data_IF_825433158661
#
_entry.id   IF_825433158661
#
_cell.length_a   1.000
_cell.length_b   1.000
_cell.length_c   1.000
_cell.angle_alpha   90.00
_cell.angle_beta   90.00
_cell.angle_gamma   90.00
#
_symmetry.space_group_name_H-M   'P 1'
#
loop_
_entity.id
_entity.type
_entity.pdbx_description
1 polymer ?
#
# COMPACT_ATOMS: atom_id res chain seq x y z
N UNK A 1 18.80 -37.15 10.01
CA UNK A 1 19.80 -37.69 9.02
C UNK A 1 18.79 -36.94 7.89
N UNK A 2 19.11 -35.65 7.39
CA UNK A 2 18.19 -35.52 6.11
C UNK A 2 18.80 -36.11 4.96
N UNK A 3 18.67 -36.60 4.02
CA UNK A 3 18.41 -37.72 2.72
C UNK A 3 18.14 -36.55 1.46
N UNK A 4 18.91 -35.66 1.44
CA UNK A 4 18.79 -34.53 0.22
C UNK A 4 18.98 -35.33 -1.21
N UNK A 5 18.07 -35.66 -1.98
CA UNK A 5 18.82 -36.82 -3.19
C UNK A 5 19.22 -35.37 -4.21
N UNK A 6 20.27 -35.33 -4.11
CA UNK A 6 20.74 -34.70 -5.87
C UNK A 6 20.31 -34.98 -6.93
N UNK A 7 19.33 -35.01 -7.59
CA UNK A 7 19.53 -35.49 -9.01
C UNK A 7 20.30 -34.51 -10.03
N UNK A 8 21.41 -35.27 -10.07
CA UNK A 8 21.83 -34.31 -11.26
C UNK A 8 21.38 -34.14 -12.93
N UNK A 9 20.40 -33.16 -13.34
CA UNK A 9 20.07 -33.14 -14.69
C UNK A 9 21.34 -32.52 -15.34
N UNK A 10 21.37 -33.14 -15.95
CA UNK A 10 22.40 -33.10 -17.86
C UNK A 10 21.86 -31.52 -18.57
N UNK A 11 22.69 -30.99 -18.48
CA UNK A 11 22.25 -29.66 -19.14
C UNK A 11 22.05 -30.01 -20.39
N UNK A 12 20.74 -29.91 -21.16
CA UNK A 12 20.01 -29.90 -22.45
C UNK A 12 18.72 -28.55 -22.45
N UNK A 13 18.89 -27.53 -23.32
CA UNK A 13 18.07 -26.68 -23.74
C UNK A 13 17.34 -26.16 -22.75
N UNK A 14 16.64 -25.05 -22.44
CA UNK A 14 15.88 -24.83 -21.62
C UNK A 14 14.38 -24.43 -22.59
N UNK A 15 14.29 -24.85 -23.30
CA UNK A 15 12.51 -24.63 -23.81
C UNK A 15 12.07 -25.70 -23.75
N UNK A 16 12.24 -26.69 -22.78
CA UNK A 16 11.49 -28.04 -22.33
C UNK A 16 11.28 -28.00 -20.77
N UNK A 17 11.19 -27.58 -20.04
CA UNK A 17 11.00 -27.52 -18.73
C UNK A 17 9.71 -27.09 -18.07
N UNK A 18 8.84 -27.17 -18.82
CA UNK A 18 7.30 -27.51 -18.80
C UNK A 18 6.48 -28.52 -18.24
N UNK A 19 7.57 -29.17 -17.33
CA UNK A 19 6.65 -30.20 -16.30
C UNK A 19 5.98 -29.81 -15.52
N UNK A 20 4.62 -29.86 -15.36
CA UNK A 20 3.18 -29.46 -14.46
C UNK A 20 4.44 -30.07 -12.80
N UNK A 21 5.18 -29.28 -12.03
CA UNK A 21 5.95 -29.69 -10.96
C UNK A 21 4.78 -28.89 -9.72
N UNK A 22 4.03 -29.91 -9.34
CA UNK A 22 3.31 -29.84 -7.94
C UNK A 22 4.51 -29.96 -7.04
N UNK A 23 5.01 -28.69 -5.91
CA UNK A 23 5.69 -29.23 -5.41
C UNK A 23 6.91 -30.28 -5.32
N UNK A 24 7.97 -29.35 -5.71
CA UNK A 24 9.40 -30.60 -5.83
C UNK A 24 9.29 -30.66 -4.18
N UNK A 25 9.72 -31.94 -3.75
CA UNK A 25 10.13 -32.30 -2.37
C UNK A 25 11.48 -31.76 -2.12
N UNK A 26 11.17 -30.79 -0.59
CA UNK A 26 12.47 -30.15 -0.40
C UNK A 26 12.46 -28.54 -0.75
N UNK A 27 11.72 -28.31 -1.78
CA UNK A 27 11.87 -26.84 -2.42
C UNK A 27 11.70 -25.57 -1.63
N UNK A 28 11.05 -25.63 0.11
CA UNK A 28 10.96 -24.55 1.03
C UNK A 28 12.42 -24.72 2.04
N UNK A 29 12.85 -25.99 2.08
CA UNK A 29 14.19 -26.33 2.71
C UNK A 29 15.12 -25.41 1.92
N UNK A 30 15.37 -25.56 0.80
CA UNK A 30 16.52 -25.73 -0.28
C UNK A 30 16.19 -24.01 -0.47
N UNK A 31 14.61 -23.28 -0.36
CA UNK A 31 14.66 -21.60 0.14
C UNK A 31 15.06 -21.21 1.07
N UNK A 32 14.77 -22.04 2.04
CA UNK A 32 15.41 -21.79 2.78
C UNK A 32 17.20 -21.48 3.26
N UNK A 33 17.23 -22.18 3.26
CA UNK A 33 18.89 -22.83 2.33
C UNK A 33 19.63 -21.06 1.64
N UNK A 34 19.09 -20.80 0.47
CA UNK A 34 19.38 -19.99 -0.39
C UNK A 34 18.92 -18.19 0.73
N UNK A 35 17.71 -18.28 1.52
CA UNK A 35 17.59 -17.27 2.56
C UNK A 35 19.19 -16.97 3.05
N UNK A 36 19.41 -17.49 3.65
CA UNK A 36 20.55 -17.89 4.99
C UNK A 36 21.48 -17.57 3.49
N UNK A 37 22.02 -18.25 2.50
CA UNK A 37 23.52 -18.17 1.44
C UNK A 37 24.00 -16.99 0.91
N UNK A 38 22.72 -16.33 0.05
CA UNK A 38 22.15 -15.69 -0.22
C UNK A 38 22.04 -14.06 0.32
N UNK A 39 21.51 -13.93 1.31
CA UNK A 39 20.98 -12.98 1.83
C UNK A 39 19.33 -12.05 1.37
N UNK A 40 18.82 -13.09 0.33
CA UNK A 40 17.15 -12.61 0.42
C UNK A 40 16.52 -13.36 0.98
N UNK A 41 15.48 -12.55 1.37
CA UNK A 41 14.22 -12.54 2.25
C UNK A 41 12.74 -13.04 1.32
N UNK A 42 12.40 -14.49 1.79
CA UNK A 42 11.10 -14.08 1.06
C UNK A 42 10.14 -14.13 1.90
N UNK A 43 8.86 -13.52 1.54
CA UNK A 43 7.82 -12.90 2.05
C UNK A 43 6.71 -14.26 2.25
N UNK A 44 6.76 -15.84 1.79
CA UNK A 44 6.28 -16.35 2.12
C UNK A 44 7.21 -17.78 1.43
N UNK A 45 8.15 -18.49 2.32
CA UNK A 45 8.46 -19.51 1.95
C UNK A 45 8.15 -20.88 1.30
N UNK A 46 6.82 -20.92 2.33
CA UNK A 46 5.90 -22.01 1.68
C UNK A 46 5.14 -21.88 0.71
N UNK A 47 5.53 -20.66 -0.40
CA UNK A 47 5.02 -20.35 -1.62
C UNK A 47 5.93 -20.74 -3.03
N UNK A 48 7.16 -21.62 -2.20
CA UNK A 48 7.86 -21.77 -3.59
C UNK A 48 7.63 -23.18 -4.00
N UNK A 49 7.61 -23.32 -5.02
CA UNK A 49 7.06 -24.61 -5.76
C UNK A 49 8.96 -25.36 -6.33
N UNK A 50 9.44 -24.75 -6.26
CA UNK A 50 10.98 -25.47 -6.93
C UNK A 50 11.86 -24.24 -6.96
N UNK A 51 13.30 -24.55 -6.46
CA UNK A 51 14.81 -24.47 -6.83
C UNK A 51 15.46 -25.46 -7.29
N UNK A 52 16.25 -23.81 -8.23
CA UNK A 52 17.16 -24.65 -8.85
C UNK A 52 18.45 -24.05 -8.75
N UNK A 53 19.78 -24.82 -8.96
CA UNK A 53 21.18 -24.17 -9.06
C UNK A 53 21.92 -24.49 -10.09
N UNK A 54 22.37 -22.78 -11.01
CA UNK A 54 22.80 -23.23 -12.04
C UNK A 54 24.29 -22.38 -11.69
N UNK A 55 25.18 -22.67 -12.58
CA UNK A 55 26.44 -22.06 -12.64
C UNK A 55 26.66 -20.59 -12.66
N UNK A 56 25.48 -20.04 -12.99
CA UNK A 56 25.34 -18.52 -13.36
C UNK A 56 24.51 -18.17 -11.77
N UNK A 57 23.68 -18.71 -11.27
CA UNK A 57 23.47 -18.38 -10.09
C UNK A 57 21.60 -19.30 -9.39
N UNK A 58 21.03 -19.01 -9.27
CA UNK A 58 19.61 -20.07 -8.54
C UNK A 58 18.21 -19.24 -9.12
N UNK A 59 17.65 -20.09 -9.70
CA UNK A 59 16.41 -20.28 -10.29
C UNK A 59 14.83 -20.50 -9.30
N UNK A 60 14.01 -20.00 -9.42
CA UNK A 60 13.14 -20.13 -7.78
C UNK A 60 12.09 -19.43 -8.67
N UNK A 61 11.13 -20.91 -8.60
CA UNK A 61 9.85 -21.06 -9.02
C UNK A 61 9.03 -20.91 -7.67
N UNK A 62 8.30 -20.08 -7.82
CA UNK A 62 6.79 -19.43 -7.13
C UNK A 62 5.33 -19.89 -7.68
N UNK A 63 4.52 -20.47 -6.64
CA UNK A 63 3.25 -20.58 -6.71
C UNK A 63 2.26 -19.18 -7.67
N UNK A 64 1.70 -19.16 -8.38
CA UNK A 64 0.96 -18.45 -9.08
C UNK A 64 0.51 -17.25 -8.43
N UNK A 65 -0.44 -17.78 -6.65
CA UNK A 65 -0.75 -17.09 -6.02
C UNK A 65 0.48 -16.28 -5.23
N UNK A 66 1.91 -16.31 -5.41
CA UNK A 66 2.48 -15.83 -4.15
C UNK A 66 3.10 -14.73 -5.01
N UNK A 67 2.88 -14.89 -6.61
CA UNK A 67 3.33 -13.41 -7.16
C UNK A 67 2.79 -12.49 -7.06
N UNK A 68 1.19 -12.85 -7.52
CA UNK A 68 -0.18 -12.14 -6.74
C UNK A 68 -0.17 -11.29 -5.03
N UNK A 69 0.52 -12.77 -4.41
CA UNK A 69 0.52 -11.58 -3.44
C UNK A 69 1.56 -10.59 -3.07
N UNK A 70 2.46 -10.65 -3.40
CA UNK A 70 4.03 -10.13 -3.69
C UNK A 70 2.94 -8.92 -4.13
N UNK A 71 2.75 -8.67 -5.42
CA UNK A 71 1.54 -7.03 -5.85
C UNK A 71 0.56 -6.80 -5.35
N UNK A 72 -0.18 -7.85 -4.50
CA UNK A 72 -1.02 -7.11 -3.40
C UNK A 72 -0.71 -6.27 -2.36
N UNK A 73 0.37 -6.08 -1.94
CA UNK A 73 1.49 -5.43 -0.68
C UNK A 73 1.11 -3.85 -1.22
N UNK A 74 0.34 -3.65 -2.32
CA UNK A 74 0.08 -1.72 -2.55
C UNK A 74 -1.42 -1.44 -3.61
N UNK A 75 -2.38 -2.56 -2.82
CA UNK A 75 -3.17 -2.26 -3.09
C UNK A 75 -3.64 -0.55 -2.96
N UNK A 76 -3.75 -0.11 -3.83
CA UNK A 76 -3.75 1.60 -3.80
C UNK A 76 -5.65 1.49 -3.79
N UNK A 77 -5.77 1.86 -2.60
CA UNK A 77 -7.07 1.85 -2.14
C UNK A 77 -7.85 3.10 -2.15
N UNK A 78 -8.98 3.74 -2.63
CA UNK A 78 -9.28 4.84 -2.62
C UNK A 78 -9.54 5.40 -1.02
N UNK A 79 -8.57 6.46 -0.69
CA UNK A 79 -8.54 7.20 0.00
C UNK A 79 -9.08 8.52 0.33
N UNK A 80 -9.78 8.59 1.47
CA UNK A 80 -10.67 10.06 1.69
C UNK A 80 -9.49 11.12 2.60
N UNK A 81 -9.21 11.77 1.89
CA UNK A 81 -8.34 12.99 2.41
C UNK A 81 -8.95 13.45 3.71
N UNK A 82 -10.33 13.99 3.14
CA UNK A 82 -10.97 14.23 4.91
C UNK A 82 -11.60 12.96 5.28
N UNK A 83 -11.64 12.53 6.36
CA UNK A 83 -12.37 11.00 6.62
C UNK A 83 -13.87 11.43 6.79
N UNK A 84 -14.82 10.59 6.45
CA UNK A 84 -16.29 10.45 6.07
C UNK A 84 -16.87 9.01 7.20
N UNK A 85 -15.51 8.54 8.31
CA UNK A 85 -15.60 7.19 8.69
C UNK A 85 -15.47 7.57 10.57
N UNK A 86 -15.40 8.96 11.34
CA UNK A 86 -15.09 9.06 11.82
C UNK A 86 -16.03 10.09 12.75
N UNK A 87 -17.80 9.35 13.04
CA UNK A 87 -18.71 10.26 13.39
C UNK A 87 -18.55 10.76 14.49
N UNK A 88 -17.93 9.51 15.74
CA UNK A 88 -18.77 9.42 16.87
C UNK A 88 -17.22 9.31 17.98
N UNK A 89 -16.16 8.58 17.57
CA UNK A 89 -15.15 8.20 18.56
C UNK A 89 -14.01 9.55 18.25
N UNK A 90 -13.49 9.45 19.34
CA UNK A 90 -12.30 10.79 20.02
C UNK A 90 -11.21 9.97 20.22
N UNK A 91 -11.25 8.95 19.71
CA UNK A 91 -10.01 8.00 20.19
C UNK A 91 -8.84 8.71 19.79
N UNK A 92 -8.78 9.19 18.63
CA UNK A 92 -8.07 10.17 17.91
C UNK A 92 -7.93 11.76 17.61
N UNK A 93 -8.22 12.06 18.56
CA UNK A 93 -8.52 13.48 18.46
C UNK A 93 -10.52 13.88 17.64
N UNK A 94 -10.84 13.16 17.46
CA UNK A 94 -12.24 12.86 16.90
C UNK A 94 -13.34 13.44 17.97
N UNK A 95 -14.79 13.68 17.31
CA UNK A 95 -14.95 12.98 16.10
C UNK A 95 -14.75 13.91 14.90
N UNK A 96 -14.26 13.91 13.68
CA UNK A 96 -13.31 14.45 12.57
C UNK A 96 -14.04 14.37 11.66
N UNK A 97 -15.23 13.40 11.39
CA UNK A 97 -16.30 13.60 10.55
C UNK A 97 -17.01 14.84 10.07
N UNK A 98 -17.90 15.06 10.92
CA UNK A 98 -18.61 16.32 11.98
C UNK A 98 -17.63 17.76 11.02
N UNK A 99 -16.39 17.56 11.66
CA UNK A 99 -15.55 18.97 11.42
C UNK A 99 -15.39 19.17 10.02
N UNK A 100 -14.88 18.06 8.94
CA UNK A 100 -14.52 18.09 7.81
C UNK A 100 -16.11 18.59 7.16
N UNK A 101 -17.18 17.83 7.65
CA UNK A 101 -18.74 18.07 6.77
C UNK A 101 -19.17 19.84 6.88
N UNK A 102 -18.41 20.20 8.10
CA UNK A 102 -18.84 21.48 8.24
C UNK A 102 -18.29 22.35 7.23
N UNK A 103 -16.64 22.28 6.92
CA UNK A 103 -16.04 22.64 6.06
C UNK A 103 -16.51 22.74 4.63
N UNK A 104 -16.60 21.69 4.42
CA UNK A 104 -17.21 21.10 3.03
C UNK A 104 -18.68 21.62 2.96
N UNK A 105 -19.30 22.33 3.32
CA UNK A 105 -21.03 22.36 3.48
C UNK A 105 -20.70 23.86 3.11
N UNK A 106 -19.95 24.66 3.67
CA UNK A 106 -19.42 25.95 3.07
C UNK A 106 -19.40 26.16 1.69
N UNK A 107 -18.41 24.94 0.94
CA UNK A 107 -17.97 24.89 -0.59
C UNK A 107 -19.22 24.45 -1.00
N UNK A 108 -20.59 24.18 -0.85
CA UNK A 108 -21.66 23.34 -1.35
C UNK A 108 -20.84 22.06 -1.97
N UNK A 109 -20.20 20.64 -1.19
CA UNK A 109 -19.63 20.45 -1.41
C UNK A 109 -19.72 19.30 -0.42
N UNK A 110 -19.76 18.04 -0.89
CA UNK A 110 -20.08 16.48 0.38
C UNK A 110 -18.48 15.79 0.56
N UNK A 111 -18.17 15.27 0.84
CA UNK A 111 -16.91 14.33 1.93
C UNK A 111 -17.07 13.29 0.68
N UNK A 112 -17.82 12.25 -0.15
CA UNK A 112 -18.24 11.65 -1.02
C UNK A 112 -17.43 12.56 -2.04
N UNK A 113 -17.36 13.38 -2.72
CA UNK A 113 -17.06 14.23 -3.59
C UNK A 113 -15.50 13.73 -4.54
N UNK A 114 -14.98 14.05 -5.31
CA UNK A 114 -13.95 13.21 -5.70
C UNK A 114 -12.91 13.33 -5.58
N UNK A 115 -13.02 15.44 -5.55
CA UNK A 115 -11.72 16.00 -4.72
C UNK A 115 -11.15 15.65 -3.82
N UNK A 116 -12.11 14.93 -2.84
CA UNK A 116 -10.94 14.36 -1.58
C UNK A 116 -10.73 13.19 -1.54
N UNK A 117 -10.74 12.51 -3.06
CA UNK A 117 -10.34 11.38 -3.09
C UNK A 117 -9.25 10.91 -3.64
N UNK A 118 -7.85 10.03 -3.00
CA UNK A 118 -6.92 9.86 -3.88
C UNK A 118 -6.41 8.44 -3.53
N UNK A 119 -5.74 8.21 -4.85
CA UNK A 119 -5.35 6.82 -4.44
C UNK A 119 -3.79 7.13 -3.51
N UNK A 120 -3.37 5.94 -2.64
CA UNK A 120 -2.07 6.20 -1.89
C UNK A 120 -1.61 4.56 -2.31
N UNK A 121 -0.72 4.64 -2.82
CA UNK A 121 -0.43 3.26 -2.60
C UNK A 121 0.45 3.48 -1.00
N UNK A 122 0.52 1.99 -0.39
CA UNK A 122 0.98 1.61 0.40
C UNK A 122 0.45 2.30 1.93
N UNK A 123 -1.10 2.45 1.47
CA UNK A 123 -1.89 3.14 2.27
C UNK A 123 -2.04 2.40 3.52
N UNK A 124 -2.25 2.88 5.18
CA UNK A 124 -1.86 2.36 6.05
C UNK A 124 -3.05 3.50 7.25
N UNK A 125 -4.11 2.44 7.56
CA UNK A 125 -4.90 3.16 8.19
C UNK A 125 -5.27 2.00 9.47
N UNK A 126 -5.62 2.83 10.99
CA UNK A 126 -6.69 4.11 10.73
C UNK A 126 -5.15 5.34 11.14
N UNK A 127 -5.92 6.50 10.89
CA UNK A 127 -4.84 7.59 10.95
C UNK A 127 -4.51 8.18 11.99
N UNK A 128 -3.46 8.95 12.35
CA UNK A 128 -3.30 9.52 13.74
C UNK A 128 -4.20 11.09 13.98
N UNK A 129 -4.38 11.64 14.79
CA UNK A 129 -4.84 12.59 15.48
C UNK A 129 -3.78 13.92 14.60
N UNK A 130 -2.62 13.94 14.51
CA UNK A 130 -1.58 14.74 13.49
C UNK A 130 -2.45 14.98 11.98
N UNK A 131 -2.71 13.69 11.45
CA UNK A 131 -3.16 13.92 9.86
C UNK A 131 -4.62 14.30 9.64
N UNK A 132 -5.46 14.35 10.97
CA UNK A 132 -6.53 15.04 10.63
C UNK A 132 -6.26 16.53 11.28
N UNK A 133 -5.59 16.72 12.21
CA UNK A 133 -5.57 18.74 12.20
C UNK A 133 -5.03 18.34 11.44
N UNK A 134 -3.92 18.63 10.59
CA UNK A 134 -3.02 18.76 9.35
C UNK A 134 -4.28 19.16 8.36
N UNK A 135 -4.62 18.28 8.10
CA UNK A 135 -5.59 18.26 7.05
C UNK A 135 -6.64 19.31 7.17
N UNK A 136 -7.51 19.47 8.44
CA UNK A 136 -8.66 20.28 9.16
C UNK A 136 -7.82 21.87 8.98
N UNK A 137 -6.97 21.86 9.44
CA UNK A 137 -5.65 23.61 9.50
C UNK A 137 -5.90 23.82 8.36
N UNK A 138 -5.55 22.85 7.76
CA UNK A 138 -5.38 23.30 5.76
C UNK A 138 -6.80 23.48 5.35
N UNK A 139 -7.21 22.93 5.29
CA UNK A 139 -8.95 23.05 4.57
C UNK A 139 -9.28 24.30 4.85
N UNK A 140 -9.39 24.64 6.52
CA UNK A 140 -9.92 25.91 7.10
C UNK A 140 -9.30 27.04 6.70
N UNK A 141 -7.87 26.93 7.02
CA UNK A 141 -7.17 28.49 6.03
C UNK A 141 -7.41 28.79 4.69
N UNK A 142 -7.72 27.62 4.04
CA UNK A 142 -8.15 27.86 2.25
C UNK A 142 -9.29 28.15 2.40
N UNK A 143 -10.00 27.76 2.86
CA UNK A 143 -11.87 28.48 3.05
C UNK A 143 -11.15 30.14 3.57
N UNK A 144 -10.66 30.13 4.75
CA UNK A 144 -10.77 31.43 5.29
C UNK A 144 -11.54 32.32 5.40
N UNK A 145 -11.71 33.25 5.05
CA UNK A 145 -13.46 33.99 5.45
C UNK A 145 -14.45 34.24 3.86
N UNK A 146 -13.68 33.18 3.11
CA UNK A 146 -14.92 33.34 1.93
C UNK A 146 -16.34 32.90 2.12
N UNK A 147 -17.13 33.65 1.49
CA UNK A 147 -18.80 34.19 1.67
C UNK A 147 -19.61 33.42 0.56
N UNK A 148 -19.37 33.45 -0.89
CA UNK A 148 -19.91 33.00 -1.91
C UNK A 148 -19.28 31.44 -1.89
N UNK A 149 -20.31 30.73 -2.28
CA UNK A 149 -20.24 29.02 -2.40
C UNK A 149 -19.15 28.76 -3.50
N UNK A 150 -19.09 29.90 -4.18
CA UNK A 150 -18.33 29.43 -5.44
C UNK A 150 -16.60 29.83 -5.53
N UNK A 151 -16.21 30.98 -4.31
CA UNK A 151 -15.04 31.29 -4.08
C UNK A 151 -14.74 30.36 -2.72
N UNK A 152 -15.69 29.98 -1.95
CA UNK A 152 -15.29 28.31 -1.24
C UNK A 152 -14.89 26.86 -1.48
N UNK A 153 -15.39 27.20 -2.83
CA UNK A 153 -15.65 25.71 -3.63
C UNK A 153 -13.84 25.96 -4.51
N UNK A 154 -13.78 26.80 -5.24
CA UNK A 154 -12.59 26.83 -5.55
C UNK A 154 -11.51 26.92 -5.04
N UNK A 155 -11.36 27.60 -3.68
CA UNK A 155 -10.41 27.40 -2.83
C UNK A 155 -10.19 26.36 -1.80
N UNK A 156 -11.08 25.04 -1.25
CA UNK A 156 -11.45 23.92 -1.08
C UNK A 156 -10.84 23.12 -2.11
N UNK A 157 -11.16 22.94 -3.52
CA UNK A 157 -10.55 22.17 -4.38
C UNK A 157 -9.40 22.50 -4.49
N UNK A 158 -8.60 23.46 -4.76
CA UNK A 158 -7.32 23.88 -4.78
C UNK A 158 -6.62 23.32 -3.81
N UNK A 159 -7.13 23.56 -2.50
CA UNK A 159 -6.21 22.67 -1.21
C UNK A 159 -6.19 21.30 -1.58
N UNK A 160 -7.63 20.24 -1.74
CA UNK A 160 -7.49 19.34 -1.52
C UNK A 160 -6.71 18.74 -2.64
N UNK A 161 -6.68 19.52 -3.91
CA UNK A 161 -5.47 18.83 -5.07
C UNK A 161 -4.15 18.96 -4.47
N UNK A 162 -3.50 19.81 -3.95
CA UNK A 162 -2.11 20.01 -3.40
C UNK A 162 -1.79 18.99 -2.06
N UNK A 163 -2.80 18.28 -1.28
CA UNK A 163 -3.11 17.56 -0.53
C UNK A 163 -3.08 16.10 -1.09
N UNK A 164 -3.66 15.76 -2.09
CA UNK A 164 -4.27 15.25 -2.90
C UNK A 164 -2.56 14.24 -3.70
N UNK A 165 -1.33 15.25 -4.04
CA UNK A 165 -0.19 15.98 -4.52
C UNK A 165 0.16 15.23 -3.59
N UNK A 166 0.60 15.59 -2.23
CA UNK A 166 1.59 15.25 -1.11
C UNK A 166 1.15 14.14 -0.97
N UNK A 167 -0.05 13.87 -0.51
CA UNK A 167 -0.50 12.10 -0.26
C UNK A 167 0.01 10.38 -1.56
N UNK A 168 0.36 11.87 -2.33
CA UNK A 168 0.98 10.59 -3.66
C UNK A 168 2.39 10.95 -3.61
N UNK A 169 3.41 11.55 -2.84
CA UNK A 169 4.39 11.79 -3.01
C UNK A 169 5.47 11.05 -1.83
N UNK A 170 6.14 10.24 -2.01
CA UNK A 170 6.74 10.30 -1.13
C UNK A 170 7.37 10.78 -0.40
N UNK A 171 7.60 10.74 0.89
CA UNK A 171 8.38 11.79 2.20
C UNK A 171 8.13 12.89 2.55
N UNK A 172 6.82 13.26 1.57
CA UNK A 172 5.95 14.35 2.54
C UNK A 172 5.55 14.26 3.73
N UNK A 173 5.35 15.52 4.24
CA UNK A 173 4.40 15.06 5.74
C UNK A 173 2.96 14.46 5.43
N UNK A 174 2.04 14.37 4.82
CA UNK A 174 1.10 13.76 4.04
C UNK A 174 1.02 12.13 4.24
N UNK A 175 2.52 11.97 3.08
CA UNK A 175 2.37 10.37 2.68
C UNK A 175 2.85 10.00 3.86
N UNK A 176 4.25 10.53 4.68
CA UNK A 176 4.70 9.80 5.84
C UNK A 176 3.29 9.13 6.62
N UNK A 177 2.35 10.03 6.82
CA UNK A 177 1.22 10.04 8.05
C UNK A 177 0.42 8.76 7.64
N UNK A 178 0.12 8.73 5.84
CA UNK A 178 -1.01 7.79 5.70
C UNK A 178 -0.11 6.55 5.21
N UNK A 179 1.00 6.33 5.08
CA UNK A 179 1.98 4.87 5.47
C UNK A 179 2.77 4.42 5.83
N UNK A 180 2.61 4.89 7.46
CA UNK A 180 3.25 4.72 8.78
C UNK A 180 2.69 3.56 9.24
N UNK A 181 3.18 2.73 10.05
CA UNK A 181 2.48 1.28 11.03
C UNK A 181 1.51 2.37 11.93
N UNK A 182 0.63 1.69 12.09
CA UNK A 182 -0.60 2.11 13.12
C UNK A 182 -0.29 2.60 14.45
#
# INVERSE_FOLDING_TARGET
RVFVMLATVAIGNTAGLAAKSMGLPGSAQAALAVESQAGFQYAAVGSVSAVALTAEGFTISLAPNAVAMASRRGRSENHHIATNKNDVSAARGGPWTPRFRELFTRAGMQLKDSENIVKVAGHKGPHPQQYHEHVEERLSLALGKCRKVEDCRKALTEELRKLASEAQTPGTKIHRLLTRDP
#
